data_IF_507568438725
#
_entry.id   IF_507568438725
#
_cell.length_a   1.000
_cell.length_b   1.000
_cell.length_c   1.000
_cell.angle_alpha   90.00
_cell.angle_beta   90.00
_cell.angle_gamma   90.00
#
_symmetry.space_group_name_H-M   'P 1'
#
loop_
_entity.id
_entity.type
_entity.pdbx_description
1 polymer ?
#
# COMPACT_ATOMS: atom_id res chain seq x y z
N UNK A 1 26.32 55.72 5.57
CA UNK A 1 24.65 54.89 5.59
C UNK A 1 24.54 54.89 4.22
N UNK A 2 24.17 53.80 4.10
CA UNK A 2 24.51 52.63 3.54
C UNK A 2 24.68 51.47 2.33
N UNK A 3 25.96 50.64 2.39
CA UNK A 3 25.90 49.76 1.07
C UNK A 3 24.89 48.51 1.55
N UNK A 4 24.02 48.40 0.55
CA UNK A 4 23.44 46.91 0.76
C UNK A 4 23.76 45.56 -0.42
N UNK A 5 24.63 44.57 0.63
CA UNK A 5 24.92 43.79 -0.08
C UNK A 5 24.14 42.59 -0.34
N UNK A 6 24.10 41.61 -1.50
CA UNK A 6 23.40 40.68 -1.62
C UNK A 6 23.70 39.49 -0.81
N UNK A 7 23.02 39.18 -0.33
CA UNK A 7 22.52 37.57 0.22
C UNK A 7 21.45 37.14 -0.12
N UNK A 8 21.83 35.72 -0.86
CA UNK A 8 21.46 34.33 -1.70
C UNK A 8 20.72 33.46 -0.40
N UNK A 9 19.36 33.66 -0.55
CA UNK A 9 18.09 32.18 -0.21
C UNK A 9 17.85 31.99 -1.05
N UNK A 10 19.05 30.80 -2.20
CA UNK A 10 17.96 29.81 -2.66
C UNK A 10 16.51 29.37 -2.40
N UNK A 11 15.51 29.70 -3.41
CA UNK A 11 14.42 29.67 -3.75
C UNK A 11 14.15 28.13 -4.45
N UNK A 12 14.88 27.30 -3.80
CA UNK A 12 14.59 25.84 -4.58
C UNK A 12 13.40 25.52 -5.09
N UNK A 13 12.78 26.35 -6.54
CA UNK A 13 12.60 25.84 -7.13
C UNK A 13 12.44 24.39 -7.71
N UNK A 14 11.86 23.41 -7.40
CA UNK A 14 11.63 22.18 -7.71
C UNK A 14 10.86 22.36 -8.78
N UNK A 15 11.73 22.36 -10.14
CA UNK A 15 11.54 22.23 -11.51
C UNK A 15 10.71 20.98 -11.69
N UNK A 16 9.43 21.27 -12.50
CA UNK A 16 8.63 19.73 -13.28
C UNK A 16 9.61 19.41 -14.01
N UNK A 17 10.54 18.55 -13.73
CA UNK A 17 11.26 18.09 -14.47
C UNK A 17 10.60 16.81 -14.68
N UNK A 18 9.94 16.70 -16.20
CA UNK A 18 9.56 15.33 -16.98
C UNK A 18 10.60 14.90 -16.79
N UNK A 19 11.55 13.45 -16.49
CA UNK A 19 12.06 13.09 -17.29
C UNK A 19 13.24 11.78 -16.46
N UNK A 20 13.01 12.67 -14.97
CA UNK A 20 14.45 11.80 -14.23
C UNK A 20 13.92 11.30 -12.80
N UNK A 21 13.34 10.28 -13.25
CA UNK A 21 12.74 9.47 -11.75
C UNK A 21 13.13 10.07 -10.08
N UNK A 22 12.05 11.22 -10.18
CA UNK A 22 12.17 11.36 -8.86
C UNK A 22 11.14 10.55 -7.96
N UNK A 23 12.03 9.77 -6.84
CA UNK A 23 11.30 8.12 -6.33
C UNK A 23 10.29 9.32 -5.39
N UNK A 24 8.96 9.30 -5.80
CA UNK A 24 8.09 9.66 -4.69
C UNK A 24 7.76 9.10 -4.00
N UNK A 25 6.94 9.03 -2.92
CA UNK A 25 6.86 8.01 -2.12
C UNK A 25 5.49 7.68 -2.80
N UNK A 26 4.76 7.84 -3.45
CA UNK A 26 3.68 7.18 -4.11
C UNK A 26 4.64 5.92 -4.98
N UNK A 27 5.14 6.57 -5.88
CA UNK A 27 6.48 5.65 -6.94
C UNK A 27 7.07 4.32 -6.35
N UNK A 28 7.14 4.46 -5.07
CA UNK A 28 7.76 3.58 -4.70
C UNK A 28 6.94 2.59 -3.45
N UNK A 29 5.75 3.28 -2.83
CA UNK A 29 5.04 1.97 -2.39
C UNK A 29 3.79 1.43 -4.05
N UNK A 30 4.22 2.12 -5.40
CA UNK A 30 3.60 0.99 -6.28
C UNK A 30 4.09 -0.02 -6.79
N UNK A 31 5.69 0.56 -6.75
CA UNK A 31 6.55 -0.48 -7.41
C UNK A 31 6.74 -1.58 -5.90
N UNK A 32 6.76 -1.38 -4.77
CA UNK A 32 6.66 -2.09 -3.94
C UNK A 32 5.16 -3.10 -3.39
N UNK A 33 4.22 -2.66 -4.15
CA UNK A 33 2.50 -3.29 -3.90
C UNK A 33 2.88 -4.19 -5.73
N UNK A 34 3.50 -3.95 -6.50
CA UNK A 34 3.66 -4.76 -7.82
C UNK A 34 4.76 -5.54 -7.45
N UNK A 35 5.39 -5.70 -6.88
CA UNK A 35 6.52 -6.91 -6.49
C UNK A 35 6.30 -7.77 -5.25
N UNK A 36 5.58 -7.18 -4.27
CA UNK A 36 4.30 -8.06 -3.24
C UNK A 36 3.46 -9.14 -4.25
N UNK A 37 2.69 -8.36 -5.61
CA UNK A 37 1.80 -9.28 -6.15
C UNK A 37 2.41 -10.18 -7.20
N UNK A 38 3.53 -9.90 -7.01
CA UNK A 38 4.34 -10.59 -8.31
C UNK A 38 4.85 -12.19 -7.73
N UNK A 39 4.77 -12.03 -6.04
CA UNK A 39 5.24 -13.10 -5.23
C UNK A 39 3.90 -13.90 -4.62
N UNK A 40 2.88 -13.10 -4.13
CA UNK A 40 1.57 -13.23 -3.54
C UNK A 40 0.49 -12.58 -4.87
N UNK A 41 0.13 -13.75 -5.78
CA UNK A 41 -0.55 -13.72 -6.91
C UNK A 41 -2.09 -13.59 -6.52
N UNK A 42 -2.52 -13.48 -5.31
CA UNK A 42 -3.73 -12.98 -4.73
C UNK A 42 -3.92 -11.15 -4.66
N UNK A 43 -3.12 -11.13 -4.43
CA UNK A 43 -3.43 -9.28 -4.54
C UNK A 43 -3.83 -8.73 -5.73
N UNK A 44 -4.35 -7.80 -5.79
CA UNK A 44 -4.63 -7.17 -6.88
C UNK A 44 -3.87 -5.95 -7.01
N UNK A 45 -3.08 -5.66 -7.87
CA UNK A 45 -1.87 -4.82 -7.84
C UNK A 45 -2.72 -3.49 -8.66
N UNK A 46 -3.49 -3.86 -9.59
CA UNK A 46 -3.66 -2.52 -10.60
C UNK A 46 -4.93 -1.25 -9.61
N UNK A 47 -5.66 -2.66 -8.29
CA UNK A 47 -6.61 -1.83 -7.69
C UNK A 47 -6.10 -1.19 -6.76
N UNK A 48 -5.01 -1.82 -5.76
CA UNK A 48 -4.09 -1.52 -4.94
C UNK A 48 -3.46 -0.09 -5.57
N UNK A 49 -2.22 -0.29 -6.31
CA UNK A 49 -1.84 0.73 -6.79
C UNK A 49 -2.60 1.82 -7.25
N UNK A 50 -3.91 2.02 -7.92
CA UNK A 50 -4.77 2.98 -8.28
C UNK A 50 -5.37 3.81 -6.68
N UNK A 51 -5.40 3.11 -5.90
CA UNK A 51 -5.75 3.42 -4.41
C UNK A 51 -4.73 4.23 -3.59
N UNK A 52 -3.65 4.55 -4.29
CA UNK A 52 -2.32 5.30 -3.38
C UNK A 52 -2.74 7.02 -3.71
N UNK A 53 -2.88 7.64 -2.35
CA UNK A 53 -2.95 8.58 -2.32
C UNK A 53 -2.35 9.41 -1.30
N UNK A 54 -1.74 10.73 -1.77
CA UNK A 54 -0.67 11.62 -0.76
C UNK A 54 -1.42 11.94 0.83
N UNK A 55 -0.66 11.60 1.48
CA UNK A 55 -1.90 12.27 2.62
C UNK A 55 -1.13 14.03 3.61
N UNK A 56 0.10 14.11 2.53
CA UNK A 56 1.40 15.64 2.92
C UNK A 56 1.36 16.42 1.57
N UNK A 57 1.16 17.58 1.36
CA UNK A 57 1.63 18.80 0.38
C UNK A 57 2.57 18.58 -0.06
N UNK A 58 3.45 18.13 0.53
CA UNK A 58 4.92 17.56 -0.07
C UNK A 58 4.95 15.86 -0.74
N UNK A 59 3.74 15.19 -0.47
CA UNK A 59 4.02 13.82 -1.02
C UNK A 59 5.32 13.12 -0.19
N UNK A 60 5.58 13.31 0.95
CA UNK A 60 6.21 12.53 1.91
C UNK A 60 6.12 11.79 2.64
N UNK A 61 4.41 11.66 1.99
CA UNK A 61 4.09 10.22 3.21
C UNK A 61 2.83 9.90 2.11
N UNK A 62 2.14 8.62 2.06
CA UNK A 62 1.12 8.68 1.26
C UNK A 62 0.33 7.25 2.03
N UNK A 63 -0.84 7.14 1.57
CA UNK A 63 -1.88 6.19 1.84
C UNK A 63 -2.18 4.94 1.09
N UNK A 64 -2.34 3.66 1.06
CA UNK A 64 -2.91 3.06 0.11
C UNK A 64 -3.80 1.75 0.57
N UNK A 65 -4.74 1.48 -0.35
CA UNK A 65 -5.46 0.11 0.08
C UNK A 65 -4.85 -0.72 -0.24
N UNK A 66 -4.40 -1.79 0.08
CA UNK A 66 -3.98 -2.97 -0.64
C UNK A 66 -5.10 -4.04 -0.23
N UNK A 67 -5.35 -4.32 -1.52
CA UNK A 67 -6.27 -5.66 -1.32
C UNK A 67 -5.94 -6.87 -2.45
N UNK A 68 -6.56 -7.96 -1.59
CA UNK A 68 -5.86 -9.44 -1.60
C UNK A 68 -7.33 -10.05 -1.64
N UNK A 69 -7.51 -11.66 -3.03
CA UNK A 69 -8.57 -11.99 -3.07
C UNK A 69 -8.55 -13.25 -1.78
N UNK A 70 -9.37 -13.86 -1.17
CA UNK A 70 -8.82 -15.16 -0.63
C UNK A 70 -10.07 -15.97 -1.03
N UNK A 71 -9.68 -17.38 -1.16
CA UNK A 71 -10.42 -18.71 -1.92
C UNK A 71 -10.54 -19.21 -0.96
N UNK A 72 -12.01 -19.67 -0.08
CA UNK A 72 -12.37 -20.40 0.75
C UNK A 72 -12.01 -21.74 0.38
N UNK A 73 -11.44 -22.46 1.55
CA UNK A 73 -11.11 -23.62 1.33
C UNK A 73 -12.02 -24.44 2.03
N UNK A 74 -13.48 -24.69 0.67
CA UNK A 74 -14.73 -24.74 1.24
C UNK A 74 -14.12 -26.86 1.04
N UNK A 75 -14.29 -27.69 1.97
CA UNK A 75 -13.95 -29.45 1.93
C UNK A 75 -15.34 -29.35 0.74
N UNK A 76 -15.31 -30.12 -0.21
CA UNK A 76 -16.40 -30.44 -0.85
C UNK A 76 -17.48 -31.53 0.00
N UNK A 77 -18.14 -30.95 0.71
CA UNK A 77 -19.25 -31.73 1.62
C UNK A 77 -20.44 -32.41 0.40
N UNK A 78 -20.06 -33.78 0.11
CA UNK A 78 -20.96 -34.25 -0.52
C UNK A 78 -22.62 -34.91 0.17
N UNK A 79 -22.79 -33.56 0.92
CA UNK A 79 -24.69 -33.95 1.44
C UNK A 79 -25.37 -32.27 1.16
N UNK A 80 -25.27 -32.00 0.27
CA UNK A 80 -26.76 -31.07 -0.33
C UNK A 80 -26.54 -30.64 -1.62
N UNK A 81 -27.96 -31.76 -2.23
CA UNK A 81 -28.40 -31.79 -3.38
C UNK A 81 -29.08 -30.01 -3.65
N UNK A 82 -28.13 -29.35 -3.57
CA UNK A 82 -28.50 -27.58 -3.84
C UNK A 82 -27.61 -27.65 -5.13
N UNK A 83 -28.17 -26.89 -6.13
CA UNK A 83 -26.80 -25.80 -7.46
C UNK A 83 -25.56 -25.32 -6.07
N UNK A 84 -24.50 -25.61 -6.62
CA UNK A 84 -23.56 -25.82 -5.64
C UNK A 84 -23.20 -23.37 -5.43
N UNK A 85 -24.04 -23.48 -4.65
CA UNK A 85 -23.85 -22.16 -3.99
C UNK A 85 -22.56 -21.26 -4.47
N UNK A 86 -21.90 -20.56 -5.24
CA UNK A 86 -20.63 -19.83 -5.76
C UNK A 86 -19.69 -20.12 -4.76
N UNK A 87 -18.18 -20.79 -5.34
CA UNK A 87 -17.22 -20.14 -4.09
C UNK A 87 -17.07 -18.58 -4.73
N UNK A 88 -17.81 -18.42 -3.58
CA UNK A 88 -17.72 -16.50 -3.60
C UNK A 88 -15.92 -16.39 -2.73
N UNK A 89 -15.50 -15.57 -3.89
CA UNK A 89 -14.08 -15.03 -3.29
C UNK A 89 -14.40 -14.38 -2.57
N UNK A 90 -13.73 -14.34 -1.41
CA UNK A 90 -13.84 -13.24 -0.62
C UNK A 90 -12.57 -12.05 -0.91
N UNK A 91 -12.63 -11.06 -0.94
CA UNK A 91 -11.90 -9.89 -1.28
C UNK A 91 -11.77 -8.81 0.37
N UNK A 92 -10.64 -8.92 0.13
CA UNK A 92 -9.91 -8.70 1.46
C UNK A 92 -9.30 -7.55 1.74
N UNK A 93 -9.02 -6.20 2.47
CA UNK A 93 -7.99 -5.31 1.71
C UNK A 93 -7.30 -4.68 3.61
N UNK A 94 -6.33 -4.11 3.38
CA UNK A 94 -5.89 -3.23 4.13
C UNK A 94 -5.45 -1.79 3.84
N UNK A 95 -5.72 -0.96 4.88
CA UNK A 95 -5.17 0.60 4.76
C UNK A 95 -3.83 0.41 5.27
N UNK A 96 -3.08 1.16 4.56
CA UNK A 96 -1.40 0.85 5.31
C UNK A 96 -0.91 2.83 5.17
N UNK A 97 -0.01 3.11 5.75
CA UNK A 97 0.59 3.94 5.34
C UNK A 97 1.85 4.00 5.35
N UNK A 98 2.44 4.99 4.20
CA UNK A 98 4.08 4.43 4.12
C UNK A 98 4.75 6.11 3.97
N UNK A 99 5.94 6.22 4.63
CA UNK A 99 6.52 7.66 4.53
C UNK A 99 8.10 7.18 4.87
N UNK A 100 9.21 7.51 4.17
CA UNK A 100 10.50 7.32 4.11
C UNK A 100 11.37 7.22 5.36
N UNK A 101 10.62 8.15 6.75
CA UNK A 101 10.98 8.55 8.00
C UNK A 101 10.03 7.63 9.31
N UNK A 102 8.97 7.01 8.63
CA UNK A 102 8.23 6.06 9.30
C UNK A 102 8.21 4.62 9.15
N UNK A 103 8.51 4.52 7.83
CA UNK A 103 8.17 3.06 7.33
C UNK A 103 6.90 2.82 7.27
N UNK A 104 6.48 1.41 7.20
CA UNK A 104 5.30 1.04 6.93
C UNK A 104 4.43 0.64 8.22
N UNK A 105 3.17 1.72 8.30
CA UNK A 105 2.15 1.51 9.82
C UNK A 105 0.66 1.27 8.68
N UNK A 106 0.12 0.03 9.39
CA UNK A 106 -1.54 0.03 9.33
C UNK A 106 -2.14 0.13 10.52
N UNK A 107 -2.99 0.97 10.31
CA UNK A 107 -4.45 1.19 11.38
C UNK A 107 -4.52 2.34 12.11
N UNK A 108 -6.14 3.18 11.51
CA UNK A 108 -6.63 3.80 12.00
C UNK A 108 -7.44 3.49 13.04
N UNK A 109 -6.84 5.09 14.02
CA UNK A 109 -7.88 4.96 15.14
C UNK A 109 -7.54 3.98 16.32
N UNK A 110 -6.67 3.47 16.96
CA UNK A 110 -6.45 2.69 18.53
C UNK A 110 -4.89 2.81 18.55
N UNK A 111 -4.19 4.16 18.91
CA UNK A 111 -3.47 4.32 19.73
C UNK A 111 -1.75 3.85 19.40
N UNK A 112 -1.40 2.86 18.86
CA UNK A 112 -0.73 1.80 18.43
C UNK A 112 -0.43 1.64 17.31
N UNK A 113 -0.05 2.41 16.02
CA UNK A 113 -0.05 2.24 14.64
C UNK A 113 1.25 0.92 14.44
N UNK A 114 0.68 -0.34 14.43
CA UNK A 114 1.94 -1.34 13.86
C UNK A 114 3.38 -0.55 12.83
N UNK A 115 4.08 -0.48 13.48
CA UNK A 115 5.01 -0.37 12.43
C UNK A 115 5.69 -1.76 11.94
N UNK A 116 5.77 -1.55 10.46
CA UNK A 116 6.57 -2.85 9.87
C UNK A 116 7.76 -2.64 8.93
N UNK A 117 8.60 -3.31 9.07
CA UNK A 117 9.75 -3.47 8.20
C UNK A 117 9.26 -3.22 6.72
N UNK A 118 8.36 -3.63 5.80
CA UNK A 118 8.27 -4.20 5.07
C UNK A 118 6.76 -4.29 4.45
N UNK A 119 6.30 -3.77 3.72
CA UNK A 119 4.85 -3.92 2.56
C UNK A 119 4.56 -5.73 2.84
N UNK A 120 5.59 -6.63 2.79
CA UNK A 120 5.11 -7.91 2.55
C UNK A 120 5.22 -8.39 3.96
N UNK A 121 5.56 -7.66 5.13
CA UNK A 121 5.50 -8.26 6.59
C UNK A 121 3.82 -7.73 7.36
N UNK A 122 3.53 -6.61 6.78
CA UNK A 122 2.49 -5.65 6.79
C UNK A 122 1.40 -6.63 5.98
N UNK A 123 1.52 -6.94 5.04
CA UNK A 123 0.36 -8.21 4.08
C UNK A 123 0.22 -9.38 5.04
N UNK A 124 1.53 -10.07 5.34
CA UNK A 124 1.02 -11.10 5.94
C UNK A 124 0.94 -11.19 7.23
N UNK A 125 1.05 -10.40 8.33
CA UNK A 125 0.84 -9.68 9.66
C UNK A 125 -0.97 -9.80 9.40
N UNK A 126 -1.86 -9.20 7.67
CA UNK A 126 -3.31 -9.01 7.92
C UNK A 126 -4.05 -9.95 7.15
N UNK A 127 -3.27 -11.58 6.83
CA UNK A 127 -3.57 -12.30 6.35
C UNK A 127 -3.63 -12.33 5.01
N UNK A 128 -2.60 -11.52 4.35
CA UNK A 128 -2.44 -12.00 2.61
C UNK A 128 -1.86 -12.58 2.63
N UNK A 129 -1.78 -13.63 1.91
CA UNK A 129 -1.60 -15.11 1.54
C UNK A 129 -1.60 -16.21 1.91
N UNK A 130 -2.75 -15.85 3.40
CA UNK A 130 -3.07 -17.42 4.46
C UNK A 130 -4.36 -17.71 3.59
N UNK A 131 -4.31 -18.97 3.31
CA UNK A 131 -5.83 -19.67 2.96
C UNK A 131 -6.83 -19.57 4.57
N UNK A 132 -8.04 -19.27 4.19
CA UNK A 132 -8.34 -19.48 5.22
C UNK A 132 -8.73 -20.98 5.49
N UNK A 133 -8.35 -21.60 6.32
CA UNK A 133 -9.02 -22.98 6.55
C UNK A 133 -9.83 -22.44 7.91
N UNK A 134 -11.15 -23.56 7.73
CA UNK A 134 -12.07 -22.90 8.78
C UNK A 134 -11.63 -23.24 10.32
#
# INVERSE_FOLDING_TARGET
>A
MSCSSSSSSSSSNCDDVDGAGICTAAGELAAQIEDCASVLTCIDSEVSVRSIQPLSPRGSTVTACVTWRTTPLLPPSPQTRTPPMTNTTETQSVTLRFSYSGGFTCGENSGSASVYESLMSLLLANGCGVRKGA
#
